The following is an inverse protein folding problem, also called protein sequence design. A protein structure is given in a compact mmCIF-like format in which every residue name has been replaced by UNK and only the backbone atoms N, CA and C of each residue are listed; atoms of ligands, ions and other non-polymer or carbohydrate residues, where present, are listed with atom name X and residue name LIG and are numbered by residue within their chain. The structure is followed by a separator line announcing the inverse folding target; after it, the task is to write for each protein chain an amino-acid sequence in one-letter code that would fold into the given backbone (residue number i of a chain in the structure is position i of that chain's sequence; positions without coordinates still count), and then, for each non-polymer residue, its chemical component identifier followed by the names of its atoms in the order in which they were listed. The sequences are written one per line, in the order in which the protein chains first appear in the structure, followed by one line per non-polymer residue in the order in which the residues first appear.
data_IF_241636308692
#
_entry.id   IF_241636308692
#
_cell.length_a   1.000
_cell.length_b   1.000
_cell.length_c   1.000
_cell.angle_alpha   90.00
_cell.angle_beta   90.00
_cell.angle_gamma   90.00
#
_symmetry.space_group_name_H-M   'P 1'
#
loop_
_entity.id
_entity.type
_entity.pdbx_description
1 polymer ?
#
# COMPACT_ATOMS: atom_id res chain seq x y z
N UNK A 1 31.56 21.39 -22.58
CA UNK A 1 30.81 20.14 -23.32
C UNK A 1 29.55 19.70 -22.76
N UNK A 2 28.81 19.90 -23.64
CA UNK A 2 27.27 19.53 -22.94
C UNK A 2 26.95 18.27 -22.75
N UNK A 3 26.64 17.37 -21.45
CA UNK A 3 26.50 16.08 -21.89
C UNK A 3 24.70 16.38 -21.15
N UNK A 4 24.20 15.85 -22.00
CA UNK A 4 22.81 16.18 -22.15
C UNK A 4 22.11 14.79 -21.17
N UNK A 5 22.26 14.89 -19.99
CA UNK A 5 21.61 14.02 -19.42
C UNK A 5 20.40 13.45 -19.31
N UNK A 6 20.25 12.91 -20.11
CA UNK A 6 18.62 12.46 -20.50
C UNK A 6 18.39 10.80 -19.72
N UNK A 7 18.56 10.53 -18.59
CA UNK A 7 18.03 9.41 -17.88
C UNK A 7 16.67 9.13 -18.52
N UNK A 8 16.78 8.11 -19.63
CA UNK A 8 15.75 7.86 -19.85
C UNK A 8 14.74 6.62 -18.73
N UNK A 9 16.31 6.35 -18.21
CA UNK A 9 16.31 4.56 -17.82
C UNK A 9 15.42 5.05 -16.39
N UNK A 10 15.17 5.88 -15.74
CA UNK A 10 14.65 6.48 -14.63
C UNK A 10 12.75 6.53 -14.63
N UNK A 11 12.38 7.55 -15.63
CA UNK A 11 11.07 7.55 -15.92
C UNK A 11 10.27 6.18 -16.39
N UNK A 12 11.07 5.46 -17.04
CA UNK A 12 10.68 4.04 -17.29
C UNK A 12 10.57 3.02 -16.16
N UNK A 13 11.26 3.52 -15.05
CA UNK A 13 11.18 1.97 -13.68
C UNK A 13 9.99 2.32 -13.08
N UNK A 14 9.53 3.91 -12.69
CA UNK A 14 7.93 4.01 -12.22
C UNK A 14 7.40 4.01 -12.78
N UNK A 15 6.91 3.73 -13.91
CA UNK A 15 5.90 3.56 -14.59
C UNK A 15 5.54 2.11 -15.13
N UNK A 16 5.97 1.03 -14.96
CA UNK A 16 6.21 0.00 -15.66
C UNK A 16 6.88 -1.44 -15.09
N UNK A 17 7.00 -1.55 -14.05
CA UNK A 17 7.31 -2.53 -13.17
C UNK A 17 6.42 -3.92 -13.33
N UNK A 18 5.64 -3.91 -14.82
CA UNK A 18 4.42 -4.81 -14.92
C UNK A 18 4.54 -5.73 -15.58
N UNK A 19 5.73 -6.66 -15.84
CA UNK A 19 6.19 -7.44 -16.81
C UNK A 19 6.99 -8.10 -16.25
N UNK A 20 6.77 -8.96 -16.09
CA UNK A 20 7.48 -10.73 -16.31
C UNK A 20 6.34 -11.90 -16.68
N UNK A 21 5.30 -11.02 -17.46
CA UNK A 21 4.79 -11.84 -18.28
C UNK A 21 5.23 -12.07 -20.07
N UNK A 22 5.19 -12.89 -20.49
CA UNK A 22 5.55 -13.14 -21.95
C UNK A 22 5.17 -12.10 -22.68
N UNK A 23 5.96 -11.50 -23.69
CA UNK A 23 5.25 -10.39 -24.56
C UNK A 23 4.39 -11.05 -25.54
N UNK A 24 3.00 -11.01 -25.15
CA UNK A 24 1.96 -10.30 -26.51
C UNK A 24 2.32 -9.12 -27.17
N UNK A 25 2.98 -9.37 -28.42
CA UNK A 25 2.47 -7.78 -29.22
C UNK A 25 1.26 -7.40 -29.22
N UNK A 26 1.26 -5.99 -28.63
CA UNK A 26 -0.03 -5.68 -28.89
C UNK A 26 0.17 -5.04 -30.42
N UNK A 27 -0.45 -5.28 -31.85
CA UNK A 27 -0.30 -4.52 -33.15
C UNK A 27 -0.90 -2.70 -32.49
N UNK A 28 -0.24 -1.77 -32.51
CA UNK A 28 -0.79 -0.58 -32.99
C UNK A 28 -1.34 -0.45 -34.11
N UNK A 29 -2.72 -0.12 -34.27
CA UNK A 29 -3.62 0.14 -35.37
C UNK A 29 -3.37 1.96 -35.05
N UNK A 30 -2.48 2.58 -36.04
CA UNK A 30 -2.82 3.87 -36.23
C UNK A 30 -4.19 4.14 -37.04
N UNK A 31 -5.09 5.17 -36.16
CA UNK A 31 -6.23 5.22 -37.01
C UNK A 31 -6.18 6.96 -36.91
N UNK A 32 -5.56 7.07 -38.58
CA UNK A 32 -6.04 8.47 -38.97
C UNK A 32 -7.31 9.14 -39.57
N UNK A 33 -8.19 10.18 -39.21
CA UNK A 33 -8.93 10.85 -39.45
C UNK A 33 -9.13 12.17 -40.44
N UNK A 34 -9.65 11.86 -41.20
CA UNK A 34 -10.09 13.05 -42.29
C UNK A 34 -10.96 13.80 -41.80
N UNK A 35 -10.60 14.98 -42.26
CA UNK A 35 -12.32 15.43 -41.98
C UNK A 35 -12.93 15.53 -42.60
N UNK A 36 -14.34 16.00 -41.71
CA UNK A 36 -16.16 16.61 -41.99
C UNK A 36 -16.65 16.11 -43.09
N UNK A 37 -17.67 15.76 -42.69
CA UNK A 37 -19.31 16.22 -43.41
C UNK A 37 -20.03 15.53 -42.91
N UNK A 38 -21.27 16.01 -42.56
CA UNK A 38 -22.42 16.06 -42.39
C UNK A 38 -23.13 15.18 -42.45
N UNK A 39 -24.57 14.42 -41.31
CA UNK A 39 -25.62 14.52 -41.50
C UNK A 39 -26.00 12.65 -41.39
N UNK A 40 -27.07 12.26 -40.52
CA UNK A 40 -27.85 11.12 -40.12
C UNK A 40 -28.08 10.36 -39.77
N UNK A 41 -28.99 10.22 -38.20
CA UNK A 41 -29.27 8.99 -37.75
C UNK A 41 -28.26 7.51 -37.09
N UNK A 42 -28.63 7.67 -35.89
CA UNK A 42 -28.19 6.66 -35.03
C UNK A 42 -28.21 5.21 -35.55
N UNK A 43 -26.78 4.18 -35.93
CA UNK A 43 -26.57 3.25 -35.99
C UNK A 43 -27.50 2.11 -34.85
N UNK A 44 -28.00 1.08 -35.22
CA UNK A 44 -27.73 0.08 -33.58
C UNK A 44 -26.84 -1.09 -34.20
N UNK A 45 -26.34 -1.24 -32.87
CA UNK A 45 -25.04 -2.37 -33.50
C UNK A 45 -25.18 -3.81 -33.12
N UNK A 46 -26.10 -4.59 -33.46
CA UNK A 46 -25.76 -6.37 -33.40
C UNK A 46 -24.47 -6.62 -32.95
N UNK A 47 -24.18 -7.28 -32.01
CA UNK A 47 -23.15 -8.03 -31.36
C UNK A 47 -22.97 -9.15 -32.10
N UNK A 48 -21.75 -9.65 -33.24
CA UNK A 48 -21.71 -10.83 -33.96
C UNK A 48 -20.48 -11.80 -33.00
N UNK A 49 -20.96 -13.22 -32.99
CA UNK A 49 -19.62 -13.62 -31.70
C UNK A 49 -17.94 -13.78 -32.73
N UNK A 50 -17.34 -13.80 -31.90
CA UNK A 50 -15.85 -13.80 -32.83
C UNK A 50 -15.40 -15.33 -32.04
N UNK A 51 -15.05 -16.15 -33.10
CA UNK A 51 -14.58 -17.32 -33.63
C UNK A 51 -13.30 -17.54 -33.00
N UNK A 52 -12.51 -17.72 -31.61
CA UNK A 52 -11.17 -18.11 -31.32
C UNK A 52 -10.75 -19.31 -32.23
N UNK A 53 -9.69 -19.52 -33.18
CA UNK A 53 -9.35 -20.75 -33.73
C UNK A 53 -7.76 -21.03 -32.72
N UNK A 54 -7.49 -21.94 -32.23
CA UNK A 54 -6.31 -21.92 -31.88
C UNK A 54 -5.57 -23.61 -32.51
N UNK A 55 -4.73 -23.40 -33.31
CA UNK A 55 -3.48 -23.69 -34.20
C UNK A 55 -3.01 -24.32 -32.77
N UNK A 56 -2.67 -25.76 -32.73
CA UNK A 56 -1.57 -26.68 -31.94
C UNK A 56 -0.73 -26.77 -33.05
N UNK A 57 0.44 -26.83 -32.73
CA UNK A 57 1.76 -26.97 -33.28
C UNK A 57 2.14 -28.11 -32.52
N UNK A 58 2.99 -29.24 -32.83
CA UNK A 58 3.29 -30.41 -32.03
C UNK A 58 4.78 -30.05 -32.27
N UNK A 59 5.16 -30.57 -31.12
CA UNK A 59 6.35 -31.04 -30.51
C UNK A 59 7.44 -30.74 -29.60
N UNK A 60 8.10 -31.57 -28.61
CA UNK A 60 8.67 -32.88 -28.25
C UNK A 60 8.53 -33.65 -27.54
N UNK A 61 8.26 -34.57 -26.84
CA UNK A 61 8.70 -35.62 -25.99
C UNK A 61 9.44 -35.64 -25.01
N UNK A 62 8.94 -36.03 -23.42
CA UNK A 62 9.24 -37.20 -22.97
C UNK A 62 8.63 -37.47 -21.18
N UNK A 63 8.21 -38.51 -21.11
CA UNK A 63 8.04 -39.31 -20.19
C UNK A 63 7.61 -38.90 -19.00
N UNK A 64 6.24 -39.14 -18.20
CA UNK A 64 6.45 -40.52 -17.24
C UNK A 64 4.71 -40.60 -17.12
N UNK A 65 4.22 -41.81 -16.57
CA UNK A 65 3.14 -42.04 -15.74
C UNK A 65 1.56 -42.13 -16.43
N UNK A 66 1.46 -43.00 -16.70
CA UNK A 66 -0.14 -43.80 -17.04
C UNK A 66 -1.22 -43.79 -15.47
N UNK A 67 -1.97 -42.85 -15.97
CA UNK A 67 -3.21 -43.22 -14.98
C UNK A 67 -4.55 -43.82 -15.97
N UNK A 68 -5.26 -44.99 -15.60
CA UNK A 68 -5.80 -46.17 -16.51
C UNK A 68 -6.91 -44.97 -16.70
N UNK A 69 -7.53 -45.15 -17.85
CA UNK A 69 -8.65 -44.65 -18.99
C UNK A 69 -9.73 -45.71 -18.20
N UNK A 70 -10.92 -45.53 -18.05
CA UNK A 70 -11.70 -46.44 -17.87
C UNK A 70 -13.06 -46.22 -19.11
N UNK A 71 -12.81 -47.11 -19.88
CA UNK A 71 -14.35 -46.70 -20.88
C UNK A 71 -15.23 -47.15 -20.36
N UNK A 72 -16.49 -46.47 -19.63
CA UNK A 72 -18.20 -46.34 -20.21
C UNK A 72 -18.53 -46.44 -21.40
N UNK A 73 -18.76 -47.89 -21.83
CA UNK A 73 -19.69 -47.96 -22.87
C UNK A 73 -21.06 -48.01 -22.24
N UNK A 74 -21.74 -46.54 -22.69
CA UNK A 74 -22.96 -46.87 -22.20
C UNK A 74 -24.14 -47.93 -23.42
N UNK A 75 -24.45 -48.69 -22.83
CA UNK A 75 -25.38 -49.84 -23.70
C UNK A 75 -26.28 -49.03 -23.48
N UNK A 76 -27.08 -48.80 -24.67
CA UNK A 76 -28.70 -48.32 -25.08
C UNK A 76 -29.25 -49.40 -25.30
N UNK A 77 -29.99 -50.02 -24.31
CA UNK A 77 -31.28 -51.27 -24.92
C UNK A 77 -32.31 -50.68 -25.97
N UNK A 78 -32.13 -51.29 -27.56
CA UNK A 78 -33.81 -51.26 -28.08
C UNK A 78 -34.97 -51.56 -27.94
N UNK A 79 -35.45 -50.31 -27.25
CA UNK A 79 -36.80 -50.71 -26.82
C UNK A 79 -37.65 -50.52 -27.67
N UNK A 80 -38.09 -51.48 -28.28
CA UNK A 80 -39.53 -51.67 -28.95
C UNK A 80 -40.26 -50.47 -28.90
N UNK A 81 -41.06 -50.70 -29.69
CA UNK A 81 -42.18 -49.98 -29.88
C UNK A 81 -43.52 -49.20 -29.02
N UNK A 82 -42.84 -47.89 -28.20
CA UNK A 82 -44.30 -47.36 -26.90
C UNK A 82 -44.67 -46.01 -27.79
N UNK A 83 -45.62 -45.95 -27.18
CA UNK A 83 -46.43 -44.71 -27.73
C UNK A 83 -46.09 -43.93 -27.73
N UNK A 84 -45.86 -42.72 -28.48
CA UNK A 84 -45.90 -41.07 -28.60
C UNK A 84 -45.48 -40.61 -27.05
N UNK A 85 -46.33 -40.65 -25.98
CA UNK A 85 -46.32 -40.59 -24.94
C UNK A 85 -45.48 -40.68 -24.00
N UNK A 86 -44.66 -41.85 -24.44
CA UNK A 86 -44.04 -42.62 -23.18
C UNK A 86 -42.42 -42.16 -23.85
N UNK A 87 -42.25 -41.58 -25.24
CA UNK A 87 -41.08 -41.14 -25.68
C UNK A 87 -41.03 -39.58 -25.40
N UNK A 88 -42.08 -38.74 -25.44
CA UNK A 88 -42.08 -37.79 -25.13
C UNK A 88 -41.55 -37.43 -23.33
N UNK A 89 -42.35 -38.23 -22.67
CA UNK A 89 -41.70 -38.63 -21.15
C UNK A 89 -40.52 -38.88 -20.69
N UNK A 90 -39.90 -39.57 -21.38
CA UNK A 90 -38.28 -39.93 -21.25
C UNK A 90 -37.25 -38.36 -21.91
N UNK A 91 -38.12 -38.32 -22.94
CA UNK A 91 -37.57 -36.80 -23.23
C UNK A 91 -37.34 -35.48 -22.05
N UNK A 92 -38.62 -35.52 -21.63
CA UNK A 92 -38.79 -34.59 -20.53
C UNK A 92 -37.67 -34.95 -19.59
N UNK A 93 -37.60 -35.77 -18.72
CA UNK A 93 -37.03 -36.63 -18.19
C UNK A 93 -35.58 -35.98 -18.55
N UNK A 94 -34.86 -36.68 -19.51
CA UNK A 94 -32.98 -36.29 -20.14
C UNK A 94 -33.50 -35.05 -20.19
N UNK A 95 -33.87 -34.24 -20.15
CA UNK A 95 -34.00 -32.39 -20.32
C UNK A 95 -33.77 -32.19 -19.35
N UNK A 96 -34.61 -32.48 -18.18
CA UNK A 96 -34.99 -32.16 -16.87
C UNK A 96 -33.56 -32.88 -16.24
N UNK A 97 -32.97 -33.61 -16.20
CA UNK A 97 -31.46 -34.36 -15.86
C UNK A 97 -30.34 -33.55 -16.20
N UNK A 98 -30.54 -33.23 -17.59
CA UNK A 98 -29.20 -32.05 -18.14
C UNK A 98 -29.12 -30.93 -17.54
N UNK A 99 -30.32 -30.29 -17.28
CA UNK A 99 -30.94 -28.95 -16.39
C UNK A 99 -30.20 -28.82 -15.46
N UNK A 100 -30.83 -30.31 -14.45
CA UNK A 100 -30.45 -30.01 -12.89
C UNK A 100 -29.06 -30.61 -12.81
N UNK A 101 -28.62 -31.22 -13.06
CA UNK A 101 -27.21 -31.77 -13.26
C UNK A 101 -26.06 -30.90 -12.77
N UNK A 102 -26.02 -29.80 -13.76
CA UNK A 102 -25.09 -28.66 -13.53
C UNK A 102 -25.09 -27.35 -12.32
N UNK A 103 -26.36 -27.48 -11.97
CA UNK A 103 -26.67 -26.74 -10.69
C UNK A 103 -26.09 -27.58 -9.48
N UNK A 104 -26.27 -28.45 -9.26
CA UNK A 104 -25.59 -29.31 -8.20
C UNK A 104 -24.30 -29.42 -7.84
N UNK A 105 -23.38 -29.33 -9.25
CA UNK A 105 -21.97 -30.10 -9.66
C UNK A 105 -21.78 -28.56 -9.22
N UNK A 106 -21.98 -27.03 -9.33
CA UNK A 106 -21.86 -25.79 -8.63
C UNK A 106 -21.78 -25.45 -7.46
N UNK A 107 -22.88 -26.13 -6.74
CA UNK A 107 -23.26 -25.71 -5.42
C UNK A 107 -22.40 -26.49 -4.31
N UNK A 108 -21.52 -27.24 -4.71
CA UNK A 108 -19.88 -28.11 -3.97
C UNK A 108 -19.08 -27.51 -4.42
N UNK A 109 -18.27 -27.02 -5.75
CA UNK A 109 -17.14 -26.17 -5.31
C UNK A 109 -17.58 -24.93 -4.71
N UNK A 110 -18.80 -23.87 -4.71
CA UNK A 110 -18.70 -23.34 -4.07
C UNK A 110 -18.73 -22.87 -2.74
N UNK A 111 -18.62 -24.05 -2.07
CA UNK A 111 -18.60 -24.20 -0.44
C UNK A 111 -16.54 -24.79 0.21
N UNK A 112 -15.84 -24.89 -1.03
CA UNK A 112 -14.38 -25.29 -0.98
C UNK A 112 -13.46 -24.56 -1.62
N UNK A 113 -13.76 -23.28 -2.35
CA UNK A 113 -13.36 -22.82 -2.53
C UNK A 113 -12.66 -21.52 -1.39
N UNK A 114 -11.39 -21.81 -0.90
CA UNK A 114 -11.45 -20.21 -0.16
C UNK A 114 -11.50 -19.32 -0.84
N UNK A 115 -12.26 -18.17 0.28
CA UNK A 115 -13.25 -17.09 -0.56
C UNK A 115 -11.69 -16.57 -1.41
N UNK A 116 -11.85 -16.11 -2.56
CA UNK A 116 -10.66 -15.34 -2.88
C UNK A 116 -10.36 -13.90 -2.21
N UNK A 117 -9.34 -14.24 -1.61
CA UNK A 117 -9.32 -12.80 -0.55
C UNK A 117 -9.66 -11.31 -1.27
N UNK A 118 -10.94 -10.58 -1.36
CA UNK A 118 -11.69 -9.59 -2.27
C UNK A 118 -10.55 -8.71 -1.43
N UNK A 119 -9.32 -8.74 -1.94
CA UNK A 119 -8.64 -7.36 -1.90
C UNK A 119 -9.52 -6.17 -3.01
N UNK A 120 -9.86 -6.79 -3.88
CA UNK A 120 -10.61 -5.98 -5.18
C UNK A 120 -11.88 -5.82 -4.50
N UNK A 121 -12.61 -6.43 -3.36
CA UNK A 121 -13.81 -6.33 -3.78
C UNK A 121 -14.09 -5.07 -1.70
N UNK A 122 -13.11 -4.90 -0.90
CA UNK A 122 -13.27 -4.37 0.18
C UNK A 122 -12.06 -3.19 0.35
N UNK A 123 -11.72 -2.61 -0.65
CA UNK A 123 -10.53 -1.51 -0.33
C UNK A 123 -10.59 -0.49 0.35
N UNK A 124 -11.53 -0.16 1.26
CA UNK A 124 -11.71 0.68 2.15
C UNK A 124 -10.87 0.58 3.40
N UNK A 125 -10.79 -0.30 3.93
CA UNK A 125 -10.88 -0.80 4.96
C UNK A 125 -9.48 -1.63 5.28
N UNK A 126 -8.70 -1.77 4.37
CA UNK A 126 -7.27 -3.09 3.81
C UNK A 126 -5.96 -1.93 4.23
N UNK A 127 -6.15 -1.29 2.82
CA UNK A 127 -4.84 -0.29 2.61
C UNK A 127 -5.31 0.96 3.23
N UNK A 128 -4.38 1.28 4.07
CA UNK A 128 -4.30 2.95 4.43
C UNK A 128 -4.36 3.73 3.20
N UNK A 129 -4.79 4.99 3.50
CA UNK A 129 -5.11 6.11 2.53
C UNK A 129 -4.47 7.29 2.95
N UNK A 130 -3.84 7.45 3.84
CA UNK A 130 -2.95 8.10 4.49
C UNK A 130 -2.06 7.78 4.93
N UNK A 131 -0.61 8.66 5.13
CA UNK A 131 0.46 8.21 5.43
C UNK A 131 0.56 8.45 6.85
N UNK A 132 -0.22 9.24 7.60
CA UNK A 132 -0.41 9.09 8.56
C UNK A 132 -1.05 7.90 9.36
N UNK A 133 -1.84 7.36 9.04
CA UNK A 133 -2.95 5.96 8.78
C UNK A 133 -1.84 4.95 8.87
N UNK A 134 -0.91 4.77 7.48
CA UNK A 134 0.16 4.05 7.40
C UNK A 134 0.96 3.38 8.45
N UNK A 135 1.53 4.73 8.30
CA UNK A 135 2.61 4.98 9.63
C UNK A 135 1.99 4.24 11.08
N UNK A 136 0.89 4.69 11.47
CA UNK A 136 0.02 4.09 12.56
C UNK A 136 -0.07 2.53 13.04
N UNK A 137 -0.57 2.44 11.50
CA UNK A 137 -0.73 0.56 11.98
C UNK A 137 0.50 -0.08 11.62
N UNK A 138 1.59 0.51 11.52
CA UNK A 138 2.97 0.01 11.05
C UNK A 138 3.48 -0.29 12.64
N UNK A 139 3.15 0.28 13.65
CA UNK A 139 3.52 0.19 15.17
C UNK A 139 3.43 -0.87 15.22
N UNK A 140 4.72 -1.55 15.75
CA UNK A 140 4.62 -3.31 16.20
C UNK A 140 4.45 -3.00 17.81
N UNK A 141 3.14 -2.89 18.18
CA UNK A 141 2.15 -3.04 19.82
C UNK A 141 1.52 -3.98 20.06
N UNK A 142 0.98 -4.24 21.48
CA UNK A 142 0.43 -5.24 22.28
C UNK A 142 -1.25 -5.31 21.11
N UNK A 143 -1.51 -6.49 21.39
CA UNK A 143 -2.83 -6.60 20.31
C UNK A 143 -4.26 -5.79 21.21
N UNK A 144 -3.93 -5.97 22.11
CA UNK A 144 -5.11 -4.92 23.02
C UNK A 144 -4.93 -3.65 22.46
N UNK A 145 -3.89 -2.90 22.17
CA UNK A 145 -3.75 -1.29 21.80
C UNK A 145 -3.90 -1.59 20.14
N UNK A 146 -3.86 -2.60 19.36
CA UNK A 146 -4.33 -2.66 18.24
C UNK A 146 -5.89 -2.71 18.07
N UNK A 147 -6.60 -3.39 19.08
CA UNK A 147 -7.73 -3.92 19.09
C UNK A 147 -8.51 -2.34 19.51
N UNK A 148 -7.95 -1.48 20.51
CA UNK A 148 -8.11 -0.28 20.84
C UNK A 148 -8.16 1.11 19.04
N UNK A 149 -7.20 0.86 18.71
CA UNK A 149 -6.65 1.21 17.74
C UNK A 149 -7.36 1.08 16.38
N UNK A 150 -7.89 -0.22 16.42
CA UNK A 150 -8.70 -0.51 15.33
C UNK A 150 -10.39 -0.21 15.47
N UNK A 151 -10.85 -0.21 16.70
CA UNK A 151 -12.32 0.05 16.67
C UNK A 151 -12.18 1.87 16.63
N UNK A 152 -11.26 2.42 16.70
CA UNK A 152 -11.01 4.34 16.54
C UNK A 152 -11.04 4.04 15.35
N UNK A 153 -10.37 3.24 14.28
CA UNK A 153 -9.94 3.60 12.82
C UNK A 153 -11.26 3.82 12.07
N UNK A 154 -12.17 2.35 12.62
CA UNK A 154 -13.72 2.23 12.35
C UNK A 154 -14.62 3.36 12.54
N UNK A 155 -14.40 4.45 13.35
CA UNK A 155 -15.00 5.34 13.68
C UNK A 155 -14.83 6.58 12.75
N UNK A 156 -13.44 6.99 11.72
CA UNK A 156 -13.10 7.67 10.76
C UNK A 156 -13.78 7.46 9.72
N UNK A 157 -13.83 5.83 9.49
CA UNK A 157 -14.30 5.13 8.24
C UNK A 157 -16.52 5.83 8.10
N UNK A 158 -16.69 5.07 9.30
CA UNK A 158 -17.91 5.87 9.84
C UNK A 158 -18.07 7.45 9.57
N UNK A 159 -17.58 8.14 9.80
CA UNK A 159 -17.23 9.69 9.54
C UNK A 159 -17.84 9.96 8.54
N UNK A 160 -17.37 9.18 7.39
CA UNK A 160 -16.89 9.59 6.06
C UNK A 160 -18.30 9.20 5.49
N UNK A 161 -19.32 8.48 5.71
CA UNK A 161 -20.70 8.20 5.36
C UNK A 161 -21.52 9.59 5.09
N UNK A 162 -22.09 9.88 3.54
CA UNK A 162 -22.00 11.47 3.37
C UNK A 162 -23.61 11.78 3.72
N UNK A 163 -24.76 10.57 4.26
CA UNK A 163 -25.69 10.96 4.86
C UNK A 163 -26.16 10.93 6.46
N UNK A 164 -27.15 10.05 6.52
CA UNK A 164 -27.10 9.66 8.18
C UNK A 164 -25.64 8.86 8.64
N UNK A 165 -25.06 9.91 9.26
CA UNK A 165 -23.73 8.85 10.24
C UNK A 165 -24.45 8.12 11.31
N UNK A 166 -23.92 6.55 11.58
CA UNK A 166 -23.89 5.70 12.34
C UNK A 166 -23.55 5.66 13.76
N UNK A 167 -24.41 7.19 14.69
CA UNK A 167 -23.72 7.48 15.91
C UNK A 167 -23.58 6.18 17.01
N UNK A 168 -24.72 5.72 16.81
CA UNK A 168 -24.65 3.98 17.12
C UNK A 168 -23.51 2.98 17.56
N UNK A 169 -23.51 2.82 15.99
CA UNK A 169 -22.04 2.21 16.13
C UNK A 169 -20.61 3.02 16.45
N UNK A 170 -20.68 3.72 16.03
CA UNK A 170 -19.38 4.35 16.94
C UNK A 170 -19.53 4.87 18.27
N UNK A 171 -20.33 5.02 18.83
CA UNK A 171 -20.72 4.71 20.48
C UNK A 171 -20.06 3.20 20.78
N UNK A 172 -20.47 2.39 20.29
CA UNK A 172 -20.51 0.77 20.12
C UNK A 172 -18.74 0.70 20.25
N UNK A 173 -18.14 1.52 19.05
CA UNK A 173 -16.54 1.15 19.35
C UNK A 173 -15.99 1.67 20.29
N UNK A 174 -16.51 3.16 20.61
CA UNK A 174 -15.44 3.89 22.09
C UNK A 174 -15.44 3.11 22.85
N UNK A 175 -17.05 2.46 23.88
CA UNK A 175 -17.11 2.02 24.74
C UNK A 175 -16.49 0.33 24.32
N UNK A 176 -16.09 -0.54 23.35
CA UNK A 176 -15.20 -1.03 23.19
C UNK A 176 -14.40 -1.08 23.46
N UNK A 177 -13.62 -0.25 23.06
CA UNK A 177 -12.01 0.92 22.80
C UNK A 177 -12.15 1.26 24.63
N UNK A 178 -12.72 1.57 25.32
CA UNK A 178 -12.76 2.02 26.97
C UNK A 178 -12.75 0.94 27.81
N UNK A 179 -13.56 0.05 27.12
CA UNK A 179 -13.36 -1.77 28.24
C UNK A 179 -12.09 -2.41 27.79
N UNK A 180 -11.37 -2.00 26.69
CA UNK A 180 -10.05 -3.37 26.90
C UNK A 180 -9.03 -2.10 27.63
N UNK A 181 -9.28 -0.54 27.44
CA UNK A 181 -8.46 0.10 28.13
C UNK A 181 -8.53 -0.50 29.44
N UNK A 182 -9.78 -0.32 29.67
CA UNK A 182 -9.76 -0.34 31.25
C UNK A 182 -9.80 -1.50 32.09
N UNK A 183 -9.85 -2.63 31.13
CA UNK A 183 -10.00 -3.97 32.06
C UNK A 183 -8.59 -4.42 31.78
N UNK A 184 -7.58 -4.22 30.94
CA UNK A 184 -6.61 -4.66 30.35
C UNK A 184 -5.39 -3.77 30.80
N UNK A 185 -5.67 -2.64 31.73
CA UNK A 185 -4.83 -1.56 32.06
C UNK A 185 -3.41 -1.85 32.33
N UNK A 186 -2.95 -3.27 33.47
CA UNK A 186 -1.72 -3.59 34.26
C UNK A 186 -1.16 -4.18 32.58
N UNK A 187 -1.97 -4.80 31.65
CA UNK A 187 -1.05 -5.66 30.36
C UNK A 187 -0.96 -4.20 29.55
N UNK A 188 -1.14 -3.06 29.15
CA UNK A 188 -1.36 -1.90 28.67
C UNK A 188 0.17 -1.18 29.14
N UNK A 189 0.28 -1.34 30.44
CA UNK A 189 1.03 -0.54 30.88
C UNK A 189 2.75 -1.85 31.44
N UNK A 190 1.99 -2.65 32.02
CA UNK A 190 3.09 -3.81 31.75
C UNK A 190 4.09 -4.21 30.80
N UNK A 191 3.77 -3.57 29.58
CA UNK A 191 4.91 -4.03 28.54
C UNK A 191 5.20 -2.62 27.88
N UNK A 192 5.46 -1.26 28.85
CA UNK A 192 6.42 -0.46 29.11
C UNK A 192 7.59 -0.64 29.25
N UNK A 193 8.94 -0.09 28.95
CA UNK A 193 10.09 -0.25 29.86
C UNK A 193 10.01 0.39 30.99
N UNK A 194 10.91 0.20 32.11
CA UNK A 194 10.55 0.89 33.03
C UNK A 194 10.89 2.12 33.62
N UNK A 195 11.49 2.74 32.55
CA UNK A 195 11.88 4.27 32.39
C UNK A 195 10.70 4.91 31.89
N UNK A 196 10.05 4.38 31.28
CA UNK A 196 9.02 4.66 29.97
C UNK A 196 7.59 4.59 30.77
N UNK A 197 7.69 4.09 32.08
CA UNK A 197 6.26 3.68 32.66
C UNK A 197 5.51 4.81 33.05
N UNK A 198 6.36 5.99 33.55
CA UNK A 198 5.78 7.28 34.03
C UNK A 198 5.04 8.03 32.93
N UNK A 199 5.69 8.28 31.81
CA UNK A 199 5.05 8.52 30.42
C UNK A 199 4.01 7.96 30.04
N UNK A 200 4.37 6.62 30.05
CA UNK A 200 3.14 5.62 30.06
C UNK A 200 1.72 6.14 30.43
N UNK A 201 1.71 6.08 31.82
CA UNK A 201 0.68 6.24 33.11
C UNK A 201 -0.24 7.51 32.32
N UNK A 202 1.00 8.31 32.27
CA UNK A 202 0.10 9.67 32.14
C UNK A 202 -0.74 9.98 30.69
N UNK A 203 -0.05 9.35 29.60
CA UNK A 203 -0.46 9.21 28.16
C UNK A 203 -2.13 7.94 28.49
N UNK A 204 -2.20 7.21 29.32
CA UNK A 204 -2.93 6.26 29.63
C UNK A 204 -4.07 7.07 30.09
N UNK A 205 -3.90 8.01 31.14
CA UNK A 205 -4.66 8.94 31.89
C UNK A 205 -5.32 9.53 31.17
N UNK A 206 -4.73 10.50 30.12
CA UNK A 206 -5.01 11.50 28.88
C UNK A 206 -6.04 10.42 28.03
N UNK A 207 -5.27 9.05 27.46
CA UNK A 207 -6.30 8.43 26.46
C UNK A 207 -7.78 8.08 27.22
N UNK A 208 -7.86 7.93 28.64
CA UNK A 208 -9.28 7.54 29.14
C UNK A 208 -10.06 9.45 29.44
N UNK A 209 -9.33 9.94 30.20
CA UNK A 209 -10.50 10.99 30.77
C UNK A 209 -9.67 12.25 30.13
N UNK A 210 -8.82 12.57 29.48
CA UNK A 210 -8.22 13.82 28.40
C UNK A 210 -9.05 14.32 27.44
N UNK A 211 -8.40 15.69 27.57
CA UNK A 211 -9.00 16.39 26.67
C UNK A 211 -9.80 15.69 25.02
N UNK A 212 -9.03 15.03 25.04
CA UNK A 212 -8.86 14.01 23.40
C UNK A 212 -8.98 12.55 24.17
N UNK A 213 -9.40 12.16 25.38
CA UNK A 213 -9.77 10.86 25.79
C UNK A 213 -11.03 10.02 25.44
N UNK A 214 -11.10 8.94 25.41
CA UNK A 214 -12.18 8.42 24.79
C UNK A 214 -13.57 8.67 25.59
N UNK A 215 -13.47 9.02 27.04
CA UNK A 215 -15.07 9.38 27.31
C UNK A 215 -15.13 11.00 26.86
N UNK A 216 -14.49 11.73 26.49
CA UNK A 216 -14.78 12.78 25.89
C UNK A 216 -15.22 12.52 24.50
N UNK A 217 -14.63 11.77 23.91
CA UNK A 217 -15.24 11.12 22.30
C UNK A 217 -16.22 10.51 22.45
N UNK A 218 -16.99 9.89 23.66
CA UNK A 218 -17.83 9.37 23.95
C UNK A 218 -19.28 9.98 23.63
N UNK A 219 -18.78 11.16 24.34
CA UNK A 219 -19.55 12.78 24.78
C UNK A 219 -20.44 13.11 23.58
N UNK A 220 -18.57 13.64 22.54
CA UNK A 220 -19.43 14.16 21.43
C UNK A 220 -20.04 13.38 20.38
N UNK A 221 -19.95 11.75 20.75
CA UNK A 221 -20.44 10.78 19.28
C UNK A 221 -22.65 10.92 20.23
N UNK A 222 -22.45 11.63 21.55
CA UNK A 222 -23.81 11.38 22.19
C UNK A 222 -24.32 12.80 21.97
N UNK A 223 -23.44 14.08 21.48
CA UNK A 223 -24.14 15.20 20.91
C UNK A 223 -24.39 14.98 19.60
N UNK A 224 -23.93 14.28 18.87
CA UNK A 224 -23.95 13.92 17.37
C UNK A 224 -23.65 14.92 16.71
N UNK A 225 -22.15 15.56 17.47
CA UNK A 225 -21.70 16.57 16.79
C UNK A 225 -19.90 16.27 16.06
N UNK A 226 -20.63 15.61 14.19
CA UNK A 226 -19.61 15.14 13.81
C UNK A 226 -17.86 16.19 13.84
N UNK A 227 -18.10 17.40 13.58
CA UNK A 227 -16.45 17.98 13.97
C UNK A 227 -15.70 17.58 15.32
N UNK A 228 -16.45 18.00 16.07
CA UNK A 228 -16.36 17.55 17.53
C UNK A 228 -15.76 16.02 17.55
N UNK A 229 -16.46 15.65 16.96
CA UNK A 229 -16.13 13.64 17.06
C UNK A 229 -14.79 13.80 16.27
N UNK A 230 -14.93 13.98 15.02
CA UNK A 230 -13.52 14.16 14.13
C UNK A 230 -12.40 14.77 15.08
N UNK A 231 -11.99 15.73 15.58
CA UNK A 231 -11.42 16.01 16.35
C UNK A 231 -10.96 15.53 17.59
N UNK A 232 -11.76 14.53 18.18
CA UNK A 232 -12.11 13.90 19.42
C UNK A 232 -11.21 12.77 19.32
N UNK A 233 -11.65 12.21 18.08
CA UNK A 233 -11.33 11.26 17.45
C UNK A 233 -9.96 11.19 17.24
N UNK A 234 -9.23 12.10 16.44
CA UNK A 234 -7.95 12.27 15.78
C UNK A 234 -6.76 12.56 17.09
N UNK A 235 -7.44 13.02 18.11
CA UNK A 235 -6.43 13.74 19.36
C UNK A 235 -6.45 11.74 20.04
N UNK A 236 -7.61 10.75 20.25
CA UNK A 236 -7.63 10.00 21.29
C UNK A 236 -6.60 9.00 20.18
N UNK A 237 -6.80 8.81 18.73
CA UNK A 237 -5.56 8.25 17.65
C UNK A 237 -4.57 8.35 18.04
N UNK A 238 -3.87 9.52 18.05
CA UNK A 238 -2.46 10.26 18.71
C UNK A 238 -1.70 9.81 19.82
N UNK A 239 -2.51 9.53 20.62
CA UNK A 239 -2.59 9.15 21.90
C UNK A 239 -2.50 7.71 21.74
N UNK A 240 -3.19 7.08 21.26
CA UNK A 240 -2.94 6.07 21.19
C UNK A 240 -1.71 5.53 20.30
N UNK A 241 -1.55 5.80 19.23
CA UNK A 241 -0.01 6.22 18.90
C UNK A 241 1.31 6.56 19.75
N UNK A 242 1.35 7.02 20.51
CA UNK A 242 2.20 7.67 21.34
C UNK A 242 2.35 6.89 22.20
N UNK A 243 1.23 5.83 22.78
CA UNK A 243 1.70 4.72 23.86
C UNK A 243 2.12 3.76 22.87
N UNK A 244 1.45 3.23 21.54
CA UNK A 244 2.36 2.06 21.19
C UNK A 244 3.44 2.54 20.86
N UNK A 245 3.91 3.89 19.96
CA UNK A 245 5.09 4.05 20.59
C UNK A 245 6.51 3.76 21.33
N UNK A 246 5.93 3.78 22.59
CA UNK A 246 6.38 3.73 24.16
C UNK A 246 6.30 2.04 24.39
N UNK A 247 5.56 1.55 23.68
CA UNK A 247 5.23 -0.09 23.45
C UNK A 247 6.56 -0.82 22.81
N UNK A 248 7.21 -0.18 21.46
CA UNK A 248 7.81 -0.65 20.87
C UNK A 248 9.23 0.10 20.97
N UNK A 249 9.91 -0.28 21.82
CA UNK A 249 11.40 0.50 22.01
C UNK A 249 12.42 -0.05 21.06
N UNK A 250 12.22 -1.23 19.79
CA UNK A 250 12.75 -1.43 19.31
C UNK A 250 12.19 -2.55 17.71
N UNK A 251 12.59 -2.84 17.28
CA UNK A 251 12.08 -4.16 15.95
C UNK A 251 11.64 -5.46 16.71
N UNK A 252 10.49 -5.56 16.25
CA UNK A 252 9.83 -6.85 16.39
C UNK A 252 10.58 -8.14 16.20
N UNK A 253 11.76 -8.01 15.35
CA UNK A 253 11.97 -9.41 14.95
C UNK A 253 13.46 -9.17 15.01
N UNK A 254 14.36 -10.32 14.48
CA UNK A 254 16.05 -10.19 14.88
C UNK A 254 15.88 -10.12 12.95
N UNK A 255 16.66 -9.00 12.39
CA UNK A 255 17.81 -9.52 11.46
C UNK A 255 18.16 -10.36 10.72
N UNK A 256 18.27 -10.88 9.85
CA UNK A 256 19.09 -12.24 9.53
C UNK A 256 20.77 -11.62 9.39
N UNK A 257 21.67 -12.01 9.84
CA UNK A 257 22.78 -12.37 10.19
C UNK A 257 23.67 -11.15 9.28
N UNK A 258 23.18 -11.57 7.89
CA UNK A 258 23.67 -11.38 6.15
C UNK A 258 23.35 -9.63 6.16
N UNK A 259 22.58 -9.40 6.83
CA UNK A 259 22.04 -7.73 6.92
C UNK A 259 22.56 -6.87 7.76
N UNK A 260 23.40 -7.52 8.81
CA UNK A 260 23.86 -6.24 10.08
C UNK A 260 24.68 -5.63 9.92
N UNK A 261 24.97 -5.85 8.61
CA UNK A 261 26.35 -5.06 7.67
C UNK A 261 26.06 -3.76 7.15
N UNK A 262 24.39 -3.87 7.23
CA UNK A 262 24.03 -2.29 6.60
C UNK A 262 23.11 -1.32 7.85
N UNK A 263 23.19 -0.20 7.85
CA UNK A 263 22.56 0.93 8.82
C UNK A 263 21.30 0.50 8.53
N UNK A 264 21.08 0.37 9.85
CA UNK A 264 19.31 0.36 10.23
C UNK A 264 18.66 1.25 11.43
N UNK A 265 17.62 1.69 11.05
CA UNK A 265 16.43 2.63 11.94
C UNK A 265 15.45 1.56 12.87
N UNK A 266 16.05 1.03 14.21
CA UNK A 266 15.40 0.53 14.80
C UNK A 266 13.89 1.27 15.78
N UNK A 267 13.47 1.76 14.85
CA UNK A 267 11.83 2.51 15.43
C UNK A 267 11.76 3.54 14.68
N UNK A 268 10.81 4.86 14.88
CA UNK A 268 10.71 5.81 13.76
C UNK A 268 11.73 6.93 13.90
N UNK A 269 12.05 7.31 12.98
CA UNK A 269 12.64 8.83 12.64
C UNK A 269 12.53 9.97 11.90
N UNK A 270 12.40 11.06 11.26
CA UNK A 270 12.04 11.80 11.21
C UNK A 270 13.02 12.84 10.32
N UNK A 271 13.24 12.92 8.92
CA UNK A 271 13.82 13.90 8.18
C UNK A 271 13.26 15.22 7.64
N UNK A 272 13.80 16.73 7.97
CA UNK A 272 13.58 17.11 7.33
C UNK A 272 14.18 18.18 5.91
N UNK A 273 13.55 18.39 5.16
CA UNK A 273 14.05 18.49 4.26
C UNK A 273 13.55 20.22 3.75
N UNK A 274 14.60 20.94 2.98
CA UNK A 274 14.97 22.28 2.64
C UNK A 274 14.64 22.26 1.25
N UNK A 275 13.85 22.56 0.45
CA UNK A 275 13.69 22.32 -0.99
C UNK A 275 13.90 23.94 -1.84
N UNK A 276 15.05 24.27 -2.62
CA UNK A 276 14.65 25.38 -2.74
C UNK A 276 14.91 25.42 -4.79
N UNK A 277 14.02 26.32 -5.09
CA UNK A 277 14.10 26.58 -6.54
C UNK A 277 14.81 26.89 -7.38
N UNK A 278 15.39 26.01 -8.52
CA UNK A 278 15.99 25.97 -9.65
C UNK A 278 15.99 27.44 -10.55
N UNK A 279 14.93 27.52 -10.62
CA UNK A 279 14.60 28.32 -11.57
C UNK A 279 14.77 29.85 -11.24
N UNK A 280 14.58 30.08 -10.14
CA UNK A 280 14.39 31.85 -9.13
C UNK A 280 13.22 31.82 -8.97
N UNK A 281 12.23 31.09 -9.23
CA UNK A 281 10.69 30.90 -8.92
C UNK A 281 10.14 31.03 -7.78
N UNK A 282 9.22 30.89 -7.36
CA UNK A 282 8.93 30.60 -5.85
C UNK A 282 8.10 29.94 -5.46
N UNK A 283 7.97 29.43 -4.15
CA UNK A 283 6.61 28.73 -3.65
C UNK A 283 5.41 29.53 -3.81
N UNK A 284 3.95 28.83 -3.24
CA UNK A 284 3.09 29.53 -3.25
C UNK A 284 3.46 29.55 -1.83
N UNK A 285 2.33 31.05 -0.94
CA UNK A 285 2.62 31.87 0.43
C UNK A 285 2.01 30.53 0.70
N UNK A 286 1.91 30.27 2.44
CA UNK A 286 0.95 29.99 3.04
C UNK A 286 0.45 30.83 3.48
N UNK A 287 -0.67 30.28 3.88
CA UNK A 287 -2.25 31.22 4.31
C UNK A 287 -1.69 32.46 4.76
N UNK A 288 -1.76 33.77 3.65
CA UNK A 288 -1.48 35.24 4.16
C UNK A 288 0.03 35.49 4.16
N UNK A 289 0.98 34.67 3.63
CA UNK A 289 2.65 35.05 4.11
C UNK A 289 3.16 35.54 2.56
N UNK A 290 4.47 36.16 2.82
CA UNK A 290 5.35 36.07 1.59
C UNK A 290 5.58 34.59 0.32
N UNK A 291 6.12 35.47 -0.77
CA UNK A 291 6.20 34.35 -1.30
C UNK A 291 7.68 33.97 -0.92
N UNK A 292 7.98 32.45 -1.32
CA UNK A 292 9.36 31.40 -0.31
C UNK A 292 10.27 31.32 -1.66
N UNK A 293 11.08 31.35 -1.93
CA UNK A 293 11.95 31.23 -2.47
C UNK A 293 12.21 29.31 -2.04
N UNK A 294 12.23 29.13 -0.60
CA UNK A 294 12.38 27.67 -0.47
C UNK A 294 11.14 27.42 0.68
N UNK A 295 11.08 25.88 0.90
CA UNK A 295 10.10 25.53 1.25
C UNK A 295 10.65 24.34 2.22
N UNK A 296 9.91 23.79 3.39
CA UNK A 296 10.08 22.68 4.15
C UNK A 296 9.27 21.39 4.00
N UNK A 297 9.62 20.21 4.03
CA UNK A 297 8.98 18.80 4.35
C UNK A 297 9.29 17.81 4.85
N UNK A 298 9.01 17.74 5.68
CA UNK A 298 8.71 16.90 6.71
C UNK A 298 8.43 15.35 6.30
N UNK A 299 9.19 14.78 6.43
CA UNK A 299 9.21 12.79 6.36
C UNK A 299 10.01 11.99 7.16
N UNK A 300 8.38 10.86 8.00
CA UNK A 300 8.47 10.39 9.15
C UNK A 300 9.30 8.92 8.27
N UNK A 301 10.10 8.78 8.59
CA UNK A 301 10.77 6.88 8.44
C UNK A 301 10.45 6.47 9.27
N UNK A 302 10.01 5.25 8.58
CA UNK A 302 9.28 3.84 9.30
C UNK A 302 10.27 2.65 9.78
N UNK A 303 11.30 2.74 10.33
CA UNK A 303 12.50 1.29 10.28
C UNK A 303 11.90 0.17 11.18
N UNK A 304 10.67 0.37 11.97
CA UNK A 304 9.90 -1.08 11.62
C UNK A 304 9.16 -2.22 10.81
N UNK A 305 8.93 -1.66 9.60
CA UNK A 305 9.07 -2.40 8.20
C UNK A 305 10.07 -2.44 7.61
N UNK A 306 10.77 -1.20 7.46
CA UNK A 306 11.77 -1.06 6.83
C UNK A 306 13.19 -0.76 7.23
N UNK A 307 13.24 -1.47 8.13
CA UNK A 307 14.76 -0.69 8.77
C UNK A 307 16.26 -0.55 8.26
N UNK A 308 16.34 -1.31 7.28
CA UNK A 308 17.27 -1.53 6.36
C UNK A 308 17.27 0.05 5.43
N UNK A 309 16.22 -0.17 4.43
CA UNK A 309 16.15 0.99 3.74
C UNK A 309 16.03 2.46 5.09
N UNK A 310 15.16 2.63 5.56
CA UNK A 310 14.89 3.92 6.67
C UNK A 310 16.41 4.01 7.47
N UNK A 311 17.20 3.17 7.87
CA UNK A 311 18.44 3.91 8.28
C UNK A 311 19.90 3.55 7.35
N UNK A 312 19.75 3.31 5.97
CA UNK A 312 20.58 3.74 5.01
C UNK A 312 20.10 5.49 4.49
N UNK A 313 18.44 5.48 4.20
CA UNK A 313 18.53 6.88 3.91
C UNK A 313 18.73 7.81 5.15
N UNK A 314 18.89 7.45 6.04
CA UNK A 314 19.38 8.22 7.41
C UNK A 314 20.60 8.72 7.80
N UNK A 315 21.20 7.44 7.66
CA UNK A 315 22.59 7.84 7.48
C UNK A 315 23.33 8.58 6.37
N UNK A 316 22.58 8.36 5.39
CA UNK A 316 23.03 9.22 3.80
C UNK A 316 22.57 10.86 3.97
N UNK A 317 21.74 11.23 5.03
CA UNK A 317 20.98 12.39 5.67
C UNK A 317 21.78 12.79 6.43
N UNK A 318 22.52 11.96 7.13
CA UNK A 318 23.15 12.64 8.40
C UNK A 318 24.87 12.99 7.92
N UNK A 319 25.02 12.00 6.93
CA UNK A 319 26.57 12.07 5.81
C UNK A 319 26.47 13.50 5.19
N UNK A 320 25.11 14.18 4.81
CA UNK A 320 25.09 15.27 4.21
C UNK A 320 24.97 14.93 2.89
N UNK A 321 24.64 14.05 2.38
CA UNK A 321 25.05 13.46 0.96
C UNK A 321 23.17 13.77 0.35
N UNK A 322 22.38 14.12 0.54
CA UNK A 322 21.19 14.82 0.15
C UNK A 322 21.69 16.88 -0.22
N UNK A 323 22.24 17.06 0.54
CA UNK A 323 23.06 18.43 0.51
C UNK A 323 23.20 18.92 -1.02
N UNK A 324 22.33 19.65 -1.58
CA UNK A 324 22.73 20.22 -3.26
C UNK A 324 22.54 18.99 -3.97
N UNK A 325 21.46 18.09 -3.96
CA UNK A 325 20.80 16.83 -4.48
C UNK A 325 20.03 17.65 -5.57
N UNK A 326 19.91 17.86 -6.99
CA UNK A 326 18.57 17.91 -7.73
C UNK A 326 17.67 17.21 -8.05
N UNK A 327 16.33 17.66 -8.14
CA UNK A 327 14.94 17.03 -8.14
C UNK A 327 14.70 16.82 -9.23
N UNK A 328 14.07 16.05 -9.90
CA UNK A 328 13.76 15.73 -11.49
C UNK A 328 12.19 14.93 -11.47
N UNK A 329 11.38 15.65 -11.87
CA UNK A 329 9.89 15.42 -11.62
C UNK A 329 9.30 14.84 -13.12
N UNK A 330 8.20 13.86 -12.66
CA UNK A 330 7.53 12.76 -13.25
C UNK A 330 5.99 13.37 -13.19
N UNK A 331 4.96 12.79 -14.20
CA UNK A 331 3.66 13.31 -13.69
C UNK A 331 3.32 11.89 -12.18
N UNK A 332 4.17 11.15 -11.71
CA UNK A 332 3.87 10.41 -11.34
C UNK A 332 5.28 10.73 -9.82
N UNK A 333 5.92 11.48 -9.62
CA UNK A 333 6.70 11.27 -8.57
C UNK A 333 7.86 12.53 -9.35
N UNK A 334 8.56 13.04 -7.99
CA UNK A 334 9.65 13.54 -7.11
C UNK A 334 10.78 12.58 -7.00
N UNK A 335 11.96 12.56 -8.14
CA UNK A 335 12.86 11.83 -8.23
C UNK A 335 14.15 13.06 -7.50
N UNK A 336 14.76 12.33 -6.39
CA UNK A 336 16.66 12.87 -6.48
C UNK A 336 17.56 12.69 -7.58
N UNK A 337 18.45 12.82 -8.05
CA UNK A 337 19.54 12.41 -8.98
C UNK A 337 20.17 10.87 -8.17
N UNK A 338 20.66 10.63 -9.49
CA UNK A 338 21.73 8.63 -9.00
C UNK A 338 22.75 9.12 -7.76
N UNK A 339 23.12 10.03 -7.72
CA UNK A 339 24.00 10.77 -6.80
C UNK A 339 25.12 9.72 -6.84
N UNK A 340 25.64 9.66 -7.80
CA UNK A 340 26.44 8.60 -8.58
C UNK A 340 27.96 9.09 -7.91
N UNK A 341 28.38 10.14 -7.45
CA UNK A 341 29.55 10.64 -6.60
C UNK A 341 29.23 10.20 -5.23
N UNK A 342 28.02 9.95 -4.66
CA UNK A 342 27.77 9.49 -3.31
C UNK A 342 27.83 8.26 -2.91
N UNK A 343 28.36 7.56 -1.24
CA UNK A 343 28.72 6.80 -1.04
C UNK A 343 27.51 6.24 0.15
N UNK A 344 26.53 5.12 -0.27
CA UNK A 344 25.67 4.44 -0.16
C UNK A 344 25.65 3.14 -0.33
N UNK A 345 24.96 2.54 0.09
CA UNK A 345 24.47 0.59 0.04
C UNK A 345 23.49 0.12 -0.84
N UNK A 346 24.09 -0.47 -1.74
CA UNK A 346 22.69 -1.16 -2.69
C UNK A 346 22.32 -2.16 -1.26
N UNK A 347 20.73 -1.75 -1.25
CA UNK A 347 20.20 -2.68 0.23
C UNK A 347 19.10 -3.11 -0.81
N UNK A 348 19.04 -4.61 -0.39
CA UNK A 348 17.94 -5.86 -0.60
C UNK A 348 16.61 -4.78 -0.62
N UNK A 349 16.35 -4.96 -1.36
CA UNK A 349 14.52 -4.76 -1.93
C UNK A 349 13.97 -5.38 -0.28
N UNK A 350 13.48 -4.13 0.20
CA UNK A 350 13.22 -4.74 1.93
C UNK A 350 11.45 -3.83 2.15
N UNK A 351 10.87 -5.12 1.74
CA UNK A 351 9.34 -5.07 2.10
C UNK A 351 8.57 -5.97 3.10
N UNK A 352 7.70 -5.41 3.71
CA UNK A 352 6.84 -6.19 5.34
C UNK A 352 5.34 -5.67 4.16
N UNK A 353 5.53 -7.63 4.78
CA UNK A 353 3.76 -8.16 3.81
C UNK A 353 2.16 -7.70 4.90
N UNK A 354 1.57 -7.06 4.73
CA UNK A 354 0.54 -6.80 5.72
C UNK A 354 0.24 -8.60 6.10
N UNK A 355 0.19 -8.67 7.81
CA UNK A 355 -0.08 -9.90 8.38
C UNK A 355 1.63 -10.63 8.76
N UNK A 356 2.38 -10.19 8.58
CA UNK A 356 3.46 -10.88 8.94
C UNK A 356 4.47 -10.29 9.86
N UNK A 357 5.36 -10.62 10.34
CA UNK A 357 6.15 -10.43 11.76
C UNK A 357 7.42 -9.98 11.39
N UNK A 358 7.59 -10.33 9.57
CA UNK A 358 9.36 -9.95 9.28
C UNK A 358 9.08 -9.27 7.69
N UNK A 359 9.87 -8.37 7.07
CA UNK A 359 10.18 -8.23 5.86
C UNK A 359 10.60 -9.02 4.94
N UNK A 360 10.17 -9.29 3.95
CA UNK A 360 10.66 -9.97 2.96
C UNK A 360 11.66 -9.19 2.32
N UNK A 361 12.66 -9.67 2.13
CA UNK A 361 14.04 -9.44 1.17
C UNK A 361 13.87 -9.94 -0.04
N UNK A 362 14.42 -8.80 -1.22
CA UNK A 362 14.69 -9.47 -2.46
C UNK A 362 13.55 -9.82 -3.41
N UNK A 363 12.61 -9.80 -2.60
CA UNK A 363 11.45 -10.28 -3.12
C UNK A 363 10.12 -9.19 -3.27
N UNK A 364 10.00 -9.21 -4.13
CA UNK A 364 8.19 -7.83 -4.44
C UNK A 364 7.30 -9.03 -4.20
N UNK A 365 6.05 -7.94 -3.68
CA UNK A 365 4.89 -8.87 -3.90
C UNK A 365 4.19 -9.13 -4.35
N UNK A 366 3.31 -9.89 -5.10
CA UNK A 366 1.82 -10.26 -5.90
C UNK A 366 0.91 -9.44 -5.05
N UNK A 367 0.64 -8.46 -5.58
CA UNK A 367 -0.96 -7.93 -5.10
C UNK A 367 -2.18 -8.30 -6.17
N UNK A 368 -1.97 -9.01 -6.87
CA UNK A 368 -2.76 -10.15 -7.53
C UNK A 368 -3.13 -10.85 -6.88
N UNK A 369 -2.13 -11.61 -6.29
CA UNK A 369 -2.53 -12.63 -5.32
C UNK A 369 -2.58 -12.46 -3.92
N UNK A 370 -3.49 -11.28 -3.57
CA UNK A 370 -4.08 -10.78 -2.22
C UNK A 370 -2.68 -10.14 -1.51
N UNK A 371 -1.73 -10.24 -2.02
CA UNK A 371 -0.47 -9.24 -0.98
C UNK A 371 -0.37 -8.34 -1.13
N UNK A 372 -0.78 -7.57 0.31
CA UNK A 372 -0.62 -6.08 0.72
C UNK A 372 0.74 -5.48 0.89
N UNK A 373 1.48 -4.82 0.86
CA UNK A 373 2.63 -4.19 1.99
C UNK A 373 1.94 -3.77 3.24
N UNK A 374 2.56 -3.63 4.60
CA UNK A 374 2.66 -2.67 5.49
C UNK A 374 2.07 -1.06 5.06
N UNK A 375 3.32 -0.89 4.54
CA UNK A 375 3.80 0.74 4.29
C UNK A 375 3.22 0.71 2.86
N UNK A 376 1.77 1.33 2.08
CA UNK A 376 1.48 1.12 0.93
C UNK A 376 2.33 2.15 -0.29
N UNK A 377 2.70 2.01 -1.34
CA UNK A 377 2.37 2.98 -2.29
C UNK A 377 1.94 3.92 -2.48
N UNK A 378 0.79 2.94 -2.89
CA UNK A 378 -1.06 3.61 -3.08
C UNK A 378 -1.34 5.24 -2.26
N UNK A 379 0.08 5.72 -1.99
CA UNK A 379 -0.61 6.96 -0.69
C UNK A 379 0.08 7.75 -1.21
N UNK A 380 -0.30 9.31 -1.54
CA UNK A 380 0.37 10.79 -1.40
C UNK A 380 1.24 10.74 -0.99
N UNK A 381 2.53 11.41 -1.64
CA UNK A 381 3.86 11.56 -0.71
C UNK A 381 4.35 9.90 0.14
N UNK A 382 4.19 9.23 -0.35
CA UNK A 382 4.58 7.96 -0.62
C UNK A 382 6.85 8.10 -0.57
N UNK A 383 7.19 7.71 0.55
CA UNK A 383 8.91 7.93 0.08
C UNK A 383 9.50 6.59 -0.18
N UNK A 384 10.00 6.19 -0.92
CA UNK A 384 10.39 4.80 -1.58
C UNK A 384 11.73 5.36 -1.87
N UNK A 385 12.69 4.09 -1.99
CA UNK A 385 14.11 4.03 -2.57
C UNK A 385 13.82 3.17 -4.09
N UNK A 386 14.74 3.78 -5.66
CA UNK A 386 14.49 3.30 -6.92
C UNK A 386 15.20 2.00 -6.71
N UNK A 387 14.65 1.40 -7.43
CA UNK A 387 15.80 0.24 -7.92
C UNK A 387 17.07 0.39 -8.46
N UNK A 388 17.71 -0.65 -8.04
CA UNK A 388 19.31 -0.63 -8.86
C UNK A 388 19.25 -0.91 -9.98
N UNK A 389 20.09 0.11 -10.65
CA UNK A 389 20.23 -0.06 -12.30
C UNK A 389 20.44 -1.45 -12.40
N UNK A 390 21.70 -2.90 -11.50
CA UNK A 390 21.85 -3.57 -12.03
C UNK A 390 20.66 -4.62 -11.93
N UNK A 391 19.84 -4.74 -10.91
CA UNK A 391 18.54 -5.60 -10.41
C UNK A 391 17.87 -5.17 -9.43
N UNK A 392 16.38 -5.82 -9.65
CA UNK A 392 15.19 -5.46 -9.18
C UNK A 392 15.34 -5.71 -7.73
N UNK A 393 15.95 -6.94 -7.59
CA UNK A 393 16.16 -7.20 -5.95
C UNK A 393 17.03 -6.53 -4.98
N UNK A 394 17.69 -4.83 -5.31
CA UNK A 394 18.21 -4.09 -4.62
C UNK A 394 17.68 -3.02 -5.00
N UNK A 395 17.28 -2.03 -4.18
CA UNK A 395 17.23 -0.55 -3.69
C UNK A 395 18.25 -0.02 -3.97
N UNK A 396 18.27 1.08 -5.11
CA UNK A 396 19.46 2.20 -5.19
C UNK A 396 19.67 2.42 -3.94
N UNK A 397 21.27 2.76 -4.41
CA UNK A 397 22.02 2.69 -2.93
C UNK A 397 22.12 4.26 -2.48
N UNK A 398 21.37 5.58 -3.02
CA UNK A 398 21.44 6.97 -2.95
C UNK A 398 19.90 7.55 -3.54
N UNK A 399 19.56 7.20 -4.03
CA UNK A 399 18.22 7.63 -5.42
C UNK A 399 16.69 7.37 -4.64
N UNK A 400 16.25 8.32 -4.29
CA UNK A 400 14.46 8.20 -3.63
C UNK A 400 13.71 8.90 -4.62
N UNK A 401 12.32 8.70 -4.40
CA UNK A 401 11.51 9.27 -4.67
C UNK A 401 10.62 9.64 -3.82
N UNK A 402 9.83 10.68 -4.01
CA UNK A 402 8.28 10.79 -3.60
C UNK A 402 7.34 10.80 -4.54
N UNK A 403 6.37 9.62 -4.08
CA UNK A 403 5.53 8.82 -4.87
C UNK A 403 3.98 9.98 -5.10
N UNK A 404 3.68 10.52 -6.21
CA UNK A 404 2.78 11.44 -6.31
C UNK A 404 1.19 10.48 -6.51
N UNK A 405 0.92 9.82 -5.86
CA UNK A 405 -0.06 8.70 -6.11
C UNK A 405 -1.59 9.73 -6.39
N UNK A 406 -2.00 9.28 -7.07
CA UNK A 406 -3.25 9.84 -8.17
C UNK A 406 -4.43 8.72 -8.35
N UNK A 407 -5.30 8.82 -7.41
CA UNK A 407 -6.64 7.25 -7.77
C UNK A 407 -7.07 7.32 -9.17
N UNK A 408 -6.94 8.90 -9.90
CA UNK A 408 -7.31 8.31 -11.02
C UNK A 408 -6.92 7.07 -11.76
N UNK A 409 -5.19 7.35 -12.00
CA UNK A 409 -4.50 6.59 -12.77
C UNK A 409 -4.26 5.36 -12.14
N UNK A 410 -5.02 4.91 -11.01
CA UNK A 410 -5.05 3.45 -10.46
C UNK A 410 -5.27 2.46 -11.52
N UNK A 411 -4.41 1.56 -10.84
CA UNK A 411 -5.27 0.22 -11.14
C UNK A 411 -6.54 -0.35 -10.16
N UNK A 412 -6.86 -2.03 -10.33
CA UNK A 412 -7.60 -2.63 -9.48
C UNK A 412 -7.93 -2.26 -8.24
N UNK A 413 -8.91 -1.91 -8.13
CA UNK A 413 -8.85 -1.93 -6.59
C UNK A 413 -8.41 -0.61 -5.98
N UNK A 414 -7.97 0.14 -7.00
CA UNK A 414 -7.94 1.84 -6.62
C UNK A 414 -5.92 2.01 -5.67
N UNK A 415 -5.33 0.72 -6.26
CA UNK A 415 -4.11 0.86 -6.10
C UNK A 415 -3.36 1.15 -6.82
N UNK A 416 -2.03 1.21 -7.06
CA UNK A 416 -0.69 1.41 -8.20
C UNK A 416 -0.65 0.73 -8.39
N UNK A 417 -0.46 0.70 -10.15
CA UNK A 417 0.50 -0.53 -10.75
C UNK A 417 1.46 -0.94 -10.04
N UNK A 418 2.62 0.09 -9.48
CA UNK A 418 3.48 -0.50 -8.70
C UNK A 418 3.83 -0.95 -7.54
N UNK A 419 2.46 -1.31 -6.70
CA UNK A 419 2.16 -1.59 -5.39
C UNK A 419 3.02 -2.75 -4.96
N UNK A 420 3.66 -2.89 -4.16
CA UNK A 420 4.42 -4.10 -3.81
C UNK A 420 6.15 -4.19 -3.85
N UNK A 421 5.96 -3.36 -5.46
CA UNK A 421 6.96 -3.20 -6.62
C UNK A 421 8.54 -2.76 -5.27
N UNK A 422 8.33 -1.36 -4.52
CA UNK A 422 9.14 -0.46 -3.77
C UNK A 422 9.19 -0.62 -2.41
N UNK A 423 10.74 -0.50 -2.07
CA UNK A 423 10.68 -0.75 -0.56
C UNK A 423 10.47 0.71 -0.14
N UNK A 424 8.90 0.67 0.18
CA UNK A 424 8.44 1.97 0.75
C UNK A 424 8.59 2.19 2.27
N UNK A 425 9.79 3.34 2.60
CA UNK A 425 10.05 3.61 4.28
C UNK A 425 9.66 4.58 4.53
N UNK A 426 8.87 5.37 4.37
CA UNK A 426 8.42 6.44 4.93
C UNK A 426 7.23 7.46 4.32
N UNK A 427 6.55 8.14 4.67
CA UNK A 427 5.27 9.29 4.38
C UNK A 427 5.98 10.85 4.09
N UNK A 428 5.67 11.80 3.59
CA UNK A 428 5.72 12.96 3.68
C UNK A 428 4.29 13.05 4.73
N UNK A 429 4.86 13.57 5.84
CA UNK A 429 3.80 14.19 6.86
C UNK A 429 3.39 15.75 6.77
N UNK A 430 4.51 16.57 6.99
CA UNK A 430 4.69 18.32 6.66
C UNK A 430 4.95 18.67 5.49
N UNK A 431 4.33 19.45 4.81
CA UNK A 431 4.91 20.22 3.29
C UNK A 431 3.81 18.96 2.21
N UNK A 432 2.73 18.43 1.97
CA UNK A 432 2.27 17.57 1.01
C UNK A 432 1.78 18.68 -0.09
N UNK A 433 1.43 19.95 -0.01
CA UNK A 433 0.98 20.86 -0.72
C UNK A 433 2.33 21.28 -1.57
N UNK A 434 3.71 20.85 -1.09
CA UNK A 434 4.70 21.73 -1.59
C UNK A 434 5.41 20.53 -2.88
N UNK A 435 4.86 19.25 -2.62
CA UNK A 435 5.49 18.49 -3.46
C UNK A 435 4.88 18.61 -5.15
N UNK A 436 3.57 18.87 -5.43
CA UNK A 436 3.33 19.26 -7.07
C UNK A 436 3.69 20.38 -7.16
N UNK A 437 4.32 21.65 -6.39
CA UNK A 437 4.82 22.71 -7.31
C UNK A 437 6.62 22.25 -7.19
N UNK A 438 6.83 21.10 -6.80
CA UNK A 438 8.69 21.18 -7.52
C UNK A 438 8.17 20.65 -8.55
N UNK A 439 9.98 21.12 -9.20
CA UNK A 439 10.14 21.28 -10.51
C UNK A 439 11.10 20.45 -10.94
N UNK A 440 11.57 20.07 -12.14
CA UNK A 440 12.88 19.70 -12.31
C UNK A 440 13.65 20.50 -12.26
N UNK A 441 14.81 20.50 -11.72
CA UNK A 441 16.18 21.41 -11.55
C UNK A 441 16.06 22.25 -10.61
N UNK A 442 14.91 21.91 -9.14
CA UNK A 442 14.61 22.12 -8.06
C UNK A 442 15.69 21.14 -6.84
N UNK A 443 16.19 22.22 -5.88
CA UNK A 443 17.47 21.32 -5.27
C UNK A 443 16.79 21.70 -3.50
N UNK A 444 17.33 20.13 -3.02
CA UNK A 444 17.64 20.13 -1.66
C UNK A 444 18.77 20.71 -1.38
N UNK A 445 18.49 21.43 -0.50
CA UNK A 445 19.45 22.98 -0.12
C UNK A 445 19.94 21.73 1.16
N UNK A 446 18.90 21.31 2.07
CA UNK A 446 19.62 20.44 3.19
C UNK A 446 18.69 19.66 3.69
N UNK A 447 19.66 18.34 4.04
CA UNK A 447 18.48 17.78 4.99
C UNK A 447 19.12 16.67 5.69
N UNK A 448 18.04 17.08 7.48
CA UNK A 448 18.05 16.80 8.17
C UNK A 448 17.40 15.93 9.28
N UNK A 449 18.26 15.01 9.98
CA UNK A 449 17.23 13.79 10.44
C UNK A 449 17.14 14.37 12.24
N UNK A 450 15.90 14.86 12.09
CA UNK A 450 15.09 16.06 13.12
C UNK A 450 15.03 15.02 14.63
N UNK A 451 14.79 13.93 14.21
CA UNK A 451 14.30 12.81 15.31
C UNK A 451 14.69 11.22 15.07
N UNK A 452 15.12 10.61 16.08
CA UNK A 452 15.47 9.18 15.89
C UNK A 452 16.82 8.91 15.55
N UNK A 453 17.75 9.80 15.87
CA UNK A 453 19.32 9.47 15.92
C UNK A 453 19.86 8.23 16.58
N UNK A 454 18.76 8.61 18.25
CA UNK A 454 19.11 8.10 19.14
C UNK A 454 18.95 5.72 18.84
N UNK A 455 18.08 5.77 17.22
CA UNK A 455 17.87 4.57 16.64
C UNK A 455 17.99 4.03 15.59
N UNK A 456 19.00 4.88 15.14
CA UNK A 456 19.84 4.47 13.91
C UNK A 456 21.08 3.52 14.75
N UNK A 457 21.63 2.45 14.26
CA UNK A 457 21.91 1.36 14.59
C UNK A 457 23.19 1.60 13.17
N UNK A 458 24.33 1.95 13.41
CA UNK A 458 25.59 1.60 12.24
C UNK A 458 26.02 0.60 12.41
N UNK A 459 26.49 -0.38 11.30
CA UNK A 459 27.51 -1.18 11.49
C UNK A 459 28.63 -0.69 12.27
N UNK A 460 29.27 -1.48 12.95
CA UNK A 460 30.56 -1.61 13.26
C UNK A 460 31.52 -1.26 12.29
N UNK A 461 32.02 -0.54 12.58
CA UNK A 461 33.30 -0.48 11.59
C UNK A 461 34.69 -1.17 12.21
N UNK A 462 34.59 -2.59 11.85
CA UNK A 462 36.00 -3.51 11.80
C UNK A 462 36.98 -2.91 11.76
#
# INVERSE_FOLDING_TARGET
MAFTLSSPILSHKLSFCSSTAPRHTLLSTHFTFPPDSSRHGPPRFGIAPLKLHCKSTKDDTRELASWHSFPTKLYIPTVGHGTETVKTLIAAILIFVQISSPLCLIGWEFWSSPPANAVLYSPDTKVPRTGELALRRAIPANTNMKAIQASLEDISFLLRIPQRKPYGTMESNVKKALKIAMDEKDYLLGSLPADLKEKGSTLYASLIDGKGGLQTLLKYIKEQDPDKVSIGLQSSLDTVAELELLQAPGLSFLLPEQYLKYPRLAGRGTVELTIEKGDGSTFSPEAGGEQRKTATIQVVLDGYSAPLTAGNYAKLVIDGAYDGARLSCTDQAVLTDNGLDKNGYAIPLEIMPSGQFEPLYRTTLSVQDGELPVLPLSVYGAVAMAHSEDSEEYSAPYQFFFYLYDKRNAGLGGLSFDEGQFSVFGYTTVGRDILPQIKTGDVIRSAKLIQGQDRLILPNEN
#
